data_IF_263183730489
#
_entry.id   IF_263183730489
#
_cell.length_a   1.000
_cell.length_b   1.000
_cell.length_c   1.000
_cell.angle_alpha   90.00
_cell.angle_beta   90.00
_cell.angle_gamma   90.00
#
_symmetry.space_group_name_H-M   'P 1'
#
loop_
_entity.id
_entity.type
_entity.pdbx_description
1 polymer ?
#
# COMPACT_ATOMS: atom_id res chain seq x y z
N UNK A 1 12.37 -11.69 -1.76
CA UNK A 1 11.77 -11.59 -2.94
C UNK A 1 10.31 -11.79 -3.26
N UNK A 2 9.29 -11.87 -2.92
CA UNK A 2 8.20 -12.09 -3.23
C UNK A 2 7.10 -11.06 -3.35
N UNK A 3 7.02 -9.57 -2.56
CA UNK A 3 6.20 -8.78 -2.86
C UNK A 3 5.45 -8.42 -3.86
N UNK A 4 6.23 -8.18 -5.28
CA UNK A 4 6.32 -7.10 -6.38
C UNK A 4 5.80 -8.64 -7.20
N UNK A 5 6.08 -9.63 -6.95
CA UNK A 5 5.48 -10.52 -7.92
C UNK A 5 3.98 -11.63 -6.76
N UNK A 6 3.58 -11.74 -5.97
CA UNK A 6 2.60 -11.56 -5.27
C UNK A 6 1.28 -10.92 -5.72
N UNK A 7 2.07 -10.12 -5.52
CA UNK A 7 0.52 -8.48 -6.00
C UNK A 7 0.19 -8.78 -7.76
N UNK A 8 1.59 -9.06 -8.33
CA UNK A 8 1.05 -8.87 -9.41
C UNK A 8 0.60 -10.11 -10.07
N UNK A 9 0.63 -11.77 -9.36
CA UNK A 9 -0.25 -12.63 -9.10
C UNK A 9 -1.57 -12.50 -8.79
N UNK A 10 -1.95 -11.12 -7.51
CA UNK A 10 -3.02 -11.67 -7.10
C UNK A 10 -3.69 -10.54 -7.51
N UNK A 11 -3.29 -9.59 -8.89
CA UNK A 11 -3.99 -9.00 -10.27
C UNK A 11 -4.48 -9.70 -10.74
N UNK A 12 -3.57 -10.91 -11.51
CA UNK A 12 -4.10 -11.97 -12.33
C UNK A 12 -5.26 -13.28 -12.06
N UNK A 13 -5.63 -13.39 -10.60
CA UNK A 13 -5.65 -13.82 -10.54
C UNK A 13 -7.46 -13.45 -9.85
N UNK A 14 -7.88 -11.82 -9.94
CA UNK A 14 -8.98 -11.41 -9.75
C UNK A 14 -9.73 -10.74 -10.90
N UNK A 15 -8.75 -10.90 -11.98
CA UNK A 15 -9.61 -10.90 -13.22
C UNK A 15 -9.42 -9.30 -13.63
N UNK A 16 -9.05 -8.47 -12.89
CA UNK A 16 -9.10 -6.97 -13.57
C UNK A 16 -7.89 -6.40 -14.54
N UNK A 17 -8.50 -5.96 -15.08
CA UNK A 17 -7.79 -5.30 -16.96
C UNK A 17 -7.09 -3.68 -16.82
N UNK A 18 -7.96 -2.65 -15.91
CA UNK A 18 -7.19 -1.75 -15.84
C UNK A 18 -7.12 -1.54 -14.47
N UNK A 19 -6.44 -0.43 -13.85
CA UNK A 19 -5.82 -0.39 -12.45
C UNK A 19 -5.56 1.39 -12.58
N UNK A 20 -6.11 1.82 -11.23
CA UNK A 20 -5.38 3.46 -10.84
C UNK A 20 -4.68 2.71 -9.74
N UNK A 21 -3.37 3.13 -9.72
CA UNK A 21 -1.76 2.78 -9.43
C UNK A 21 -1.72 4.42 -8.54
N UNK A 22 -1.08 4.38 -7.01
CA UNK A 22 -0.23 5.02 -6.82
C UNK A 22 0.77 4.36 -5.84
N UNK A 23 1.57 4.40 -6.36
CA UNK A 23 3.17 3.99 -5.47
C UNK A 23 4.38 4.86 -6.24
N UNK A 24 5.21 4.62 -5.37
CA UNK A 24 6.41 5.32 -5.27
C UNK A 24 7.91 3.45 -6.14
N UNK A 25 7.37 2.43 -5.97
CA UNK A 25 7.89 1.24 -6.66
C UNK A 25 7.85 1.59 -7.97
N UNK A 26 8.92 1.34 -8.70
CA UNK A 26 9.02 1.55 -10.27
C UNK A 26 8.87 0.06 -10.58
N UNK A 27 9.55 -0.92 -9.71
CA UNK A 27 9.37 -2.51 -10.72
C UNK A 27 8.32 -3.02 -10.20
N UNK A 28 7.36 -2.62 -9.27
CA UNK A 28 5.86 -2.82 -9.12
C UNK A 28 5.48 -2.44 -10.62
N UNK A 29 5.28 -1.42 -10.61
CA UNK A 29 4.74 -0.37 -11.82
C UNK A 29 4.95 -1.77 -13.52
N UNK A 30 6.44 -1.58 -13.28
CA UNK A 30 6.71 -2.88 -14.64
C UNK A 30 5.96 -4.01 -14.77
N UNK A 31 5.85 -4.94 -13.46
CA UNK A 31 5.79 -6.36 -13.48
C UNK A 31 4.39 -6.30 -13.72
N UNK A 32 3.35 -5.17 -13.05
CA UNK A 32 1.53 -5.24 -13.04
C UNK A 32 1.45 -4.87 -15.19
N UNK A 33 2.09 -4.16 -15.38
CA UNK A 33 2.31 -3.86 -17.09
C UNK A 33 2.71 -5.60 -17.95
N UNK A 34 3.68 -5.91 -17.02
CA UNK A 34 4.39 -7.45 -18.02
C UNK A 34 3.03 -8.45 -18.06
N UNK A 35 2.23 -8.35 -16.86
CA UNK A 35 1.37 -9.43 -16.77
C UNK A 35 0.27 -8.65 -17.99
N UNK A 36 0.15 -7.85 -18.36
CA UNK A 36 -1.22 -7.27 -19.16
C UNK A 36 -1.93 -6.37 -18.20
N UNK A 37 -1.74 -5.71 -17.52
CA UNK A 37 -2.78 -5.10 -16.36
C UNK A 37 -2.44 -3.47 -17.18
N UNK A 38 -3.49 -2.89 -17.70
CA UNK A 38 -3.49 -1.41 -18.21
C UNK A 38 -3.51 -0.13 -17.21
N UNK A 39 -2.47 0.73 -16.77
CA UNK A 39 -2.25 1.39 -15.84
C UNK A 39 -3.06 3.07 -16.37
N UNK A 40 -4.09 3.02 -15.72
CA UNK A 40 -5.07 4.01 -16.34
C UNK A 40 -4.93 5.59 -15.28
N UNK A 41 -5.72 6.64 -14.76
CA UNK A 41 -5.37 7.67 -14.72
C UNK A 41 -6.49 7.83 -13.49
N UNK A 42 -7.59 7.60 -13.79
CA UNK A 42 -9.33 7.44 -13.32
C UNK A 42 -10.36 7.53 -13.90
N UNK A 43 -11.40 7.22 -12.99
CA UNK A 43 -11.98 5.89 -12.41
C UNK A 43 -11.31 4.55 -12.68
N UNK A 44 -10.99 3.45 -12.17
CA UNK A 44 -10.92 2.21 -12.19
C UNK A 44 -12.02 1.16 -11.15
N UNK A 45 -12.36 0.38 -11.95
CA UNK A 45 -12.76 -1.05 -10.54
C UNK A 45 -11.27 -1.72 -9.59
N UNK A 46 -10.06 -0.93 -9.79
CA UNK A 46 -9.22 -1.51 -9.14
C UNK A 46 -8.29 -0.59 -9.01
N UNK A 47 -8.54 -0.19 -7.46
CA UNK A 47 -7.20 0.78 -7.23
C UNK A 47 -6.49 0.20 -6.01
N UNK A 48 -4.98 0.76 -6.77
CA UNK A 48 -4.06 0.33 -6.10
C UNK A 48 -3.34 1.34 -5.24
N UNK A 49 -3.36 1.90 -3.89
CA UNK A 49 -2.75 2.76 -3.10
C UNK A 49 -1.64 2.29 -1.77
N UNK A 50 -0.39 2.28 -2.80
CA UNK A 50 0.92 1.40 -2.53
C UNK A 50 2.03 2.48 -1.88
N UNK A 51 2.36 2.38 -0.85
CA UNK A 51 3.62 3.27 -0.48
C UNK A 51 3.81 4.15 0.39
N UNK A 52 2.31 4.17 1.37
CA UNK A 52 2.06 5.16 2.35
C UNK A 52 1.59 6.35 2.06
N UNK A 53 1.55 6.81 1.07
CA UNK A 53 0.45 7.71 0.82
C UNK A 53 -0.80 8.17 1.55
N UNK A 54 -0.88 7.68 2.21
CA UNK A 54 -2.25 7.79 3.04
C UNK A 54 -1.59 8.84 3.79
N UNK A 55 -1.93 10.42 3.85
CA UNK A 55 -1.52 11.00 4.43
C UNK A 55 -2.97 12.17 4.34
N UNK A 56 -2.64 13.26 3.37
CA UNK A 56 -4.29 14.15 3.86
C UNK A 56 -4.31 14.01 2.22
N UNK A 57 -4.25 12.61 1.29
CA UNK A 57 -5.08 12.51 0.00
C UNK A 57 -5.90 11.13 0.60
N UNK A 58 -7.21 11.06 -0.46
CA UNK A 58 -8.04 10.13 0.04
C UNK A 58 -7.94 9.36 -1.44
N UNK A 59 -8.11 7.92 -1.08
CA UNK A 59 -7.95 7.40 -2.71
C UNK A 59 -9.32 6.81 -2.86
N UNK A 60 -10.06 7.09 -2.45
CA UNK A 60 -11.52 6.90 -2.54
C UNK A 60 -12.11 7.62 -4.25
N UNK A 61 -12.22 9.04 -4.60
CA UNK A 61 -12.03 9.35 -5.79
C UNK A 61 -11.86 8.89 -7.25
N UNK A 62 -10.78 7.63 -6.89
CA UNK A 62 -10.29 7.13 -7.65
C UNK A 62 -11.29 5.46 -8.29
N UNK A 63 -12.14 5.45 -7.61
CA UNK A 63 -12.88 4.15 -7.38
C UNK A 63 -14.20 4.04 -8.40
N UNK A 64 -14.32 3.76 -9.09
CA UNK A 64 -15.50 3.04 -9.65
C UNK A 64 -16.98 2.56 -8.93
N UNK A 65 -17.94 2.85 -8.76
CA UNK A 65 -19.28 2.44 -8.67
C UNK A 65 -19.02 1.05 -7.75
N UNK A 66 -18.58 0.03 -7.82
CA UNK A 66 -18.15 -1.34 -7.63
C UNK A 66 -16.97 -1.30 -7.95
N UNK A 67 -15.84 -1.45 -7.00
CA UNK A 67 -14.25 -0.91 -6.65
C UNK A 67 -13.91 -2.16 -5.49
N UNK A 68 -12.57 -2.64 -6.26
CA UNK A 68 -11.57 -3.45 -4.94
C UNK A 68 -10.83 -2.13 -4.63
N UNK A 69 -10.06 -1.71 -3.52
CA UNK A 69 -9.06 -0.92 -3.40
C UNK A 69 -8.15 -1.81 -2.34
N UNK A 70 -6.94 -1.96 -3.11
CA UNK A 70 -5.87 -2.41 -2.14
C UNK A 70 -5.19 -1.38 -1.40
N UNK A 71 -4.74 -1.00 -0.46
CA UNK A 71 -4.51 0.36 0.29
C UNK A 71 -2.86 -0.31 1.86
N UNK A 72 -2.16 0.05 1.02
CA UNK A 72 -0.36 -0.10 2.23
C UNK A 72 -0.79 1.08 2.50
N UNK A 73 -0.79 0.73 4.14
CA UNK A 73 -0.98 1.50 5.53
C UNK A 73 0.32 0.73 6.39
N UNK A 74 0.86 2.10 6.65
CA UNK A 74 2.10 2.32 7.92
C UNK A 74 1.35 2.63 8.96
N UNK A 75 1.74 1.68 10.22
CA UNK A 75 1.23 1.87 11.47
C UNK A 75 1.72 2.85 12.59
N UNK A 76 1.15 3.62 13.29
CA UNK A 76 2.08 4.41 14.47
C UNK A 76 2.49 2.84 15.03
N UNK A 77 4.27 3.19 14.90
CA UNK A 77 4.55 1.76 16.06
C UNK A 77 5.38 3.16 17.10
N UNK A 78 6.02 1.61 18.37
CA UNK A 78 7.10 2.26 19.18
C UNK A 78 8.20 3.08 18.78
N UNK A 79 8.74 3.52 19.78
CA UNK A 79 10.09 4.55 19.51
C UNK A 79 11.03 3.28 19.03
N UNK A 80 11.77 3.42 17.63
CA UNK A 80 12.83 2.42 17.07
C UNK A 80 12.68 2.59 15.48
N UNK A 81 13.32 2.22 14.93
CA UNK A 81 13.49 1.62 13.77
C UNK A 81 13.14 0.16 13.43
N UNK A 82 12.16 0.38 12.64
CA UNK A 82 11.16 -0.77 11.87
C UNK A 82 11.42 -0.75 10.28
N UNK A 83 11.83 -2.08 9.28
CA UNK A 83 11.59 -2.42 8.05
C UNK A 83 10.42 -2.42 7.64
N UNK A 84 10.44 -1.80 6.44
CA UNK A 84 9.00 -1.73 6.07
C UNK A 84 8.91 -1.95 4.91
N UNK A 85 9.73 -1.98 4.06
CA UNK A 85 10.26 -2.88 2.48
C UNK A 85 11.35 -3.20 2.19
N UNK A 86 11.71 -4.46 1.88
CA UNK A 86 13.16 -4.59 1.45
C UNK A 86 12.76 -5.02 -0.15
N UNK A 87 13.44 -4.91 -0.98
CA UNK A 87 13.70 -5.35 -2.56
C UNK A 87 14.63 -5.47 -2.59
N UNK A 88 15.03 -6.01 -4.38
CA UNK A 88 16.16 -6.20 -4.56
C UNK A 88 16.89 -4.74 -4.78
N UNK A 89 16.45 -3.43 -5.30
CA UNK A 89 17.08 -2.54 -5.26
C UNK A 89 16.84 -1.32 -4.48
N UNK A 90 16.15 -1.24 -3.49
CA UNK A 90 15.41 -0.87 -2.47
C UNK A 90 14.83 -1.67 -1.12
N UNK A 91 15.54 -0.68 -0.19
CA UNK A 91 14.89 -0.64 1.51
C UNK A 91 14.32 0.39 2.11
N UNK A 92 13.04 0.16 2.71
CA UNK A 92 12.68 0.96 3.14
C UNK A 92 12.49 0.90 4.85
N UNK A 93 13.03 1.94 5.69
CA UNK A 93 12.81 2.03 6.89
C UNK A 93 11.54 2.82 7.96
N UNK A 94 10.87 2.96 8.36
CA UNK A 94 10.44 3.73 9.96
C UNK A 94 11.41 3.98 10.63
N UNK A 95 11.48 5.00 11.22
CA UNK A 95 12.17 5.86 12.27
C UNK A 95 10.99 6.79 13.10
N UNK A 96 11.25 6.11 14.23
CA UNK A 96 10.12 7.09 15.22
C UNK A 96 10.90 7.28 16.58
N UNK A 97 10.63 8.58 17.18
CA UNK A 97 11.25 8.99 18.64
C UNK A 97 10.05 8.52 19.81
N UNK A 98 9.17 8.24 19.19
CA UNK A 98 7.76 8.03 19.61
C UNK A 98 6.64 9.48 19.34
N UNK A 99 7.04 10.08 18.79
CA UNK A 99 6.38 11.61 18.60
C UNK A 99 6.39 11.82 17.00
N UNK A 100 7.62 12.08 16.54
CA UNK A 100 7.72 12.12 14.86
C UNK A 100 7.76 10.88 14.19
N UNK A 101 7.71 10.62 13.21
CA UNK A 101 7.64 9.46 12.47
C UNK A 101 8.45 9.64 10.83
N UNK A 102 9.59 9.34 11.04
CA UNK A 102 10.15 9.93 9.32
C UNK A 102 10.55 8.17 8.76
N UNK A 103 10.22 8.24 7.14
CA UNK A 103 10.28 7.29 6.60
C UNK A 103 11.22 7.46 5.57
N UNK A 104 12.61 6.59 5.96
CA UNK A 104 13.97 6.33 5.01
C UNK A 104 14.08 5.26 4.23
N UNK A 105 14.51 5.66 2.49
CA UNK A 105 14.24 4.87 1.75
C UNK A 105 15.78 5.22 1.40
N UNK A 106 16.28 3.98 1.25
CA UNK A 106 17.63 3.63 0.05
C UNK A 106 17.17 2.86 -0.91
N UNK A 107 18.11 3.64 -1.84
CA UNK A 107 18.47 3.03 -3.34
C UNK A 107 20.04 2.96 -3.87
N UNK A 108 19.91 2.57 -5.04
CA UNK A 108 21.41 2.55 -5.43
C UNK A 108 21.56 4.02 -5.34
N UNK A 109 20.79 5.23 -5.55
CA UNK A 109 20.96 6.39 -5.95
C UNK A 109 21.47 6.65 -4.93
N UNK A 110 20.95 6.64 -3.52
CA UNK A 110 21.48 7.02 -2.29
C UNK A 110 20.16 6.91 -1.33
N UNK A 111 20.17 7.98 0.03
CA UNK A 111 18.72 8.14 0.74
C UNK A 111 18.01 8.83 0.61
N UNK A 112 16.81 8.94 0.46
CA UNK A 112 15.76 10.11 0.82
C UNK A 112 15.39 9.64 2.39
N UNK A 113 15.23 10.64 2.95
CA UNK A 113 14.59 10.98 4.36
C UNK A 113 13.05 11.80 4.37
N UNK A 114 11.95 11.57 4.49
CA UNK A 114 10.39 12.14 4.43
C UNK A 114 10.03 12.00 6.01
N UNK A 115 9.33 12.88 6.25
CA UNK A 115 8.46 12.96 7.53
C UNK A 115 7.16 12.31 6.88
N UNK A 116 6.48 11.51 7.82
CA UNK A 116 5.20 10.87 7.37
C UNK A 116 4.48 10.95 8.74
N UNK A 117 2.79 10.85 8.19
CA UNK A 117 1.82 10.44 9.37
C UNK A 117 1.51 9.21 9.39
N UNK A 118 1.87 7.84 10.24
CA UNK A 118 1.08 6.88 10.24
C UNK A 118 -0.37 6.85 10.54
N UNK A 119 -1.15 5.79 10.10
CA UNK A 119 -2.38 5.93 10.08
C UNK A 119 -3.05 4.41 10.89
N UNK A 120 -3.88 4.65 12.07
CA UNK A 120 -3.87 3.65 12.88
C UNK A 120 -5.01 2.46 12.29
N UNK A 121 -5.00 1.63 12.12
CA UNK A 121 -6.05 0.71 12.05
C UNK A 121 -7.25 1.12 11.62
N UNK A 122 -7.79 0.99 13.01
CA UNK A 122 -9.50 2.19 13.50
C UNK A 122 -9.57 3.02 12.27
N UNK A 123 -8.63 3.90 12.53
CA UNK A 123 -9.08 5.37 11.77
C UNK A 123 -9.05 4.76 9.85
N UNK A 124 -7.79 3.92 9.51
CA UNK A 124 -8.37 3.66 8.38
C UNK A 124 -9.99 2.96 7.96
N UNK A 125 -10.00 1.78 8.83
CA UNK A 125 -11.50 1.32 8.87
C UNK A 125 -12.27 2.02 8.60
N UNK A 126 -12.38 2.77 9.66
CA UNK A 126 -13.44 3.98 9.69
C UNK A 126 -13.75 4.72 8.67
N UNK A 127 -12.60 5.42 8.05
CA UNK A 127 -12.50 6.38 6.82
C UNK A 127 -12.62 5.77 5.73
N UNK A 128 -12.56 4.06 5.66
CA UNK A 128 -13.18 3.38 4.49
C UNK A 128 -14.81 3.26 4.87
N UNK A 129 -14.99 2.47 5.90
CA UNK A 129 -16.37 2.59 6.01
C UNK A 129 -17.60 3.50 5.89
N UNK A 130 -17.01 4.96 6.04
CA UNK A 130 -17.62 6.41 5.82
C UNK A 130 -17.97 6.77 4.40
N UNK A 131 -16.56 6.13 3.47
CA UNK A 131 -16.35 5.79 2.11
C UNK A 131 -17.37 5.33 1.22
N UNK A 132 -18.27 4.40 1.63
CA UNK A 132 -18.48 3.26 1.41
C UNK A 132 -18.01 1.88 1.89
N UNK A 133 -16.73 1.43 1.91
CA UNK A 133 -16.33 0.72 1.53
C UNK A 133 -16.23 -0.42 2.99
N UNK A 134 -16.06 -1.88 2.69
CA UNK A 134 -16.03 -2.96 4.03
C UNK A 134 -14.69 -3.33 3.50
N UNK A 135 -13.82 -3.70 4.40
CA UNK A 135 -12.72 -4.35 4.88
C UNK A 135 -13.05 -5.95 4.48
N UNK A 136 -12.40 -6.55 3.25
CA UNK A 136 -12.27 -7.96 3.09
C UNK A 136 -11.38 -8.89 3.78
N UNK A 137 -9.79 -8.43 3.35
CA UNK A 137 -8.91 -8.57 3.94
C UNK A 137 -7.74 -7.97 4.53
N UNK A 138 -6.73 -8.46 5.48
CA UNK A 138 -5.66 -7.32 5.46
C UNK A 138 -4.39 -8.57 5.31
N UNK A 139 -3.15 -8.06 5.01
CA UNK A 139 -1.80 -9.37 5.13
C UNK A 139 -0.93 -8.39 5.50
N UNK A 140 0.48 -9.05 5.50
CA UNK A 140 1.63 -8.26 6.04
C UNK A 140 2.09 -8.07 4.83
N UNK A 141 2.54 -6.78 4.37
CA UNK A 141 3.03 -6.02 3.08
C UNK A 141 3.81 -6.84 2.18
N UNK A 142 4.66 -7.25 3.11
CA UNK A 142 6.12 -8.25 2.08
C UNK A 142 5.59 -9.53 2.00
N UNK A 143 4.65 -9.88 2.30
CA UNK A 143 4.36 -11.73 2.48
C UNK A 143 3.17 -12.12 2.03
N UNK A 144 2.20 -11.12 1.41
CA UNK A 144 0.86 -11.62 1.66
C UNK A 144 0.08 -12.50 2.92
N UNK A 145 0.72 -12.58 3.66
CA UNK A 145 0.12 -13.89 5.01
C UNK A 145 -0.69 -12.82 5.80
N UNK A 146 -0.98 -13.48 6.25
CA UNK A 146 -2.11 -12.80 7.55
C UNK A 146 -1.49 -11.78 8.17
N UNK A 147 -2.08 -10.61 8.85
CA UNK A 147 -1.46 -9.76 9.67
C UNK A 147 -1.89 -10.43 10.96
N UNK A 148 -0.82 -10.08 11.85
CA UNK A 148 -0.60 -10.67 13.53
C UNK A 148 -1.36 -9.02 14.47
N UNK A 149 -1.08 -8.32 13.70
CA UNK A 149 -1.72 -7.10 14.35
C UNK A 149 -0.28 -5.65 15.25
N UNK A 150 1.02 -6.21 14.70
CA UNK A 150 1.86 -5.69 15.14
C UNK A 150 2.86 -5.18 14.21
N UNK A 151 2.80 -5.76 12.73
CA UNK A 151 3.37 -5.28 11.71
C UNK A 151 3.34 -3.58 11.71
N UNK A 152 4.61 -2.98 11.04
CA UNK A 152 4.60 -2.03 10.57
C UNK A 152 4.01 -1.68 9.84
N UNK A 153 3.67 -2.56 8.82
CA UNK A 153 3.39 -2.19 7.94
C UNK A 153 2.18 -3.27 7.13
N UNK A 154 0.85 -3.09 6.33
CA UNK A 154 -0.47 -3.82 6.10
C UNK A 154 -0.73 -3.39 4.68
N UNK A 155 -1.13 -4.46 4.00
CA UNK A 155 -2.00 -4.60 3.01
C UNK A 155 -3.43 -4.62 3.51
N UNK A 156 -4.34 -3.67 3.20
CA UNK A 156 -6.00 -3.82 3.29
C UNK A 156 -6.38 -4.05 2.10
N UNK A 157 -7.55 -4.84 1.70
CA UNK A 157 -8.83 -4.88 0.79
C UNK A 157 -9.69 -4.62 1.26
N UNK A 158 -10.06 -3.59 0.82
CA UNK A 158 -11.58 -2.72 1.09
C UNK A 158 -12.34 -2.87 -0.09
N UNK A 159 -13.88 -2.93 -0.08
CA UNK A 159 -14.81 -3.41 -1.52
C UNK A 159 -15.77 -2.75 -1.33
N UNK A 160 -16.05 -1.85 -2.80
CA UNK A 160 -17.81 -1.26 -2.14
C UNK A 160 -18.55 -1.96 -3.47
N UNK A 161 -19.88 -2.31 -3.22
CA UNK A 161 -20.75 -2.94 -4.12
C UNK A 161 -22.33 -1.81 -4.22
#
# INVERSE_FOLDING_TARGET
>A
MSDVSDIAQWCLDTGHKDVVMRTRRPHLLDALTNVGLEIIEEPSDLVMWLDDEIGNSAPWPYCSASCELLIEGCLPVERGVHAIAVETDRAVILSTDGTEYRRVEFTESGSLTANIQPIAIDILDESARLAGFTLISRWIDWSMETALGSEPCHLSLFRNF
#
